data_IF_941168005505
#
_entry.id   IF_941168005505
#
_cell.length_a   1.000
_cell.length_b   1.000
_cell.length_c   1.000
_cell.angle_alpha   90.00
_cell.angle_beta   90.00
_cell.angle_gamma   90.00
#
_symmetry.space_group_name_H-M   'P 1'
#
loop_
_entity.id
_entity.type
_entity.pdbx_description
1 polymer ?
#
# COMPACT_ATOMS: atom_id res chain seq x y z
N UNK A 1 -47.02 13.59 14.82
CA UNK A 1 -46.26 13.54 16.25
C UNK A 1 -45.41 12.36 15.88
N UNK A 2 -44.20 12.73 16.06
CA UNK A 2 -42.65 12.22 15.75
C UNK A 2 -42.95 12.10 17.46
N UNK A 3 -43.09 11.24 18.00
CA UNK A 3 -42.25 10.89 19.39
C UNK A 3 -40.71 10.76 19.25
N UNK A 4 -39.96 11.30 20.21
CA UNK A 4 -38.27 11.47 20.12
C UNK A 4 -38.20 10.22 20.59
N UNK A 5 -37.17 9.85 19.80
CA UNK A 5 -36.18 8.89 20.01
C UNK A 5 -35.78 8.99 21.03
N UNK A 6 -35.53 7.73 22.10
CA UNK A 6 -35.27 7.66 23.46
C UNK A 6 -34.13 8.22 23.48
N UNK A 7 -33.92 8.28 24.81
CA UNK A 7 -32.64 9.86 25.39
C UNK A 7 -31.52 8.57 24.88
N UNK A 8 -30.89 7.43 25.48
CA UNK A 8 -30.07 7.10 24.43
C UNK A 8 -29.35 6.89 23.34
N UNK A 9 -30.74 7.21 21.94
CA UNK A 9 -30.34 7.10 20.54
C UNK A 9 -29.81 9.04 20.68
N UNK A 10 -30.21 9.77 21.47
CA UNK A 10 -29.61 11.19 21.59
C UNK A 10 -28.34 11.38 22.08
N UNK A 11 -27.20 10.53 22.95
CA UNK A 11 -26.52 10.76 24.09
C UNK A 11 -25.82 9.49 23.07
N UNK A 12 -25.91 8.76 21.97
CA UNK A 12 -25.09 7.94 20.88
C UNK A 12 -24.03 8.74 20.14
N UNK A 13 -25.29 9.50 19.78
CA UNK A 13 -25.65 10.75 18.77
C UNK A 13 -24.60 12.12 18.83
N UNK A 14 -24.45 11.95 20.26
CA UNK A 14 -23.56 13.51 21.02
C UNK A 14 -22.06 12.76 20.36
N UNK A 15 -21.77 11.39 21.00
CA UNK A 15 -20.67 11.44 20.94
C UNK A 15 -19.77 11.79 19.32
N UNK A 16 -20.90 11.17 18.36
CA UNK A 16 -20.21 11.61 17.01
C UNK A 16 -20.55 12.65 16.50
N UNK A 17 -20.49 14.06 17.40
CA UNK A 17 -20.51 15.33 16.79
C UNK A 17 -19.26 16.23 17.46
N UNK A 18 -18.86 15.31 18.33
CA UNK A 18 -17.32 15.85 18.94
C UNK A 18 -15.97 15.23 18.06
N UNK A 19 -15.59 16.16 17.68
CA UNK A 19 -13.80 15.37 16.84
C UNK A 19 -13.06 14.98 17.75
N UNK A 20 -12.63 15.44 18.35
CA UNK A 20 -11.76 14.89 19.88
C UNK A 20 -12.01 13.30 20.10
N UNK A 21 -13.35 13.28 20.11
CA UNK A 21 -13.76 12.41 20.75
C UNK A 21 -13.99 10.97 19.61
N UNK A 22 -15.04 11.34 18.76
CA UNK A 22 -14.86 10.32 17.85
C UNK A 22 -13.29 9.97 17.06
N UNK A 23 -12.70 10.91 16.76
CA UNK A 23 -10.72 10.72 16.68
C UNK A 23 -10.34 9.32 17.45
N UNK A 24 -10.33 9.65 18.91
CA UNK A 24 -10.25 8.34 19.67
C UNK A 24 -10.73 7.55 19.92
N UNK A 25 -12.26 7.13 19.14
CA UNK A 25 -13.03 5.63 19.20
C UNK A 25 -12.24 5.27 17.39
N UNK A 26 -12.25 6.10 16.71
CA UNK A 26 -11.66 5.54 15.32
C UNK A 26 -10.62 4.93 15.24
N UNK A 27 -9.22 5.87 15.86
CA UNK A 27 -8.17 5.32 16.16
C UNK A 27 -7.76 4.09 16.41
N UNK A 28 -9.26 3.64 17.21
CA UNK A 28 -8.78 2.06 17.82
C UNK A 28 -9.25 1.00 16.81
N UNK A 29 -10.31 1.59 16.51
CA UNK A 29 -11.19 0.75 14.98
C UNK A 29 -10.46 -0.20 13.90
N UNK A 30 -11.13 -1.13 13.49
CA UNK A 30 -10.12 -1.15 12.15
C UNK A 30 -10.80 -1.13 11.20
N UNK A 31 -10.44 -1.27 9.60
CA UNK A 31 -11.36 -0.89 8.63
C UNK A 31 -12.54 -1.19 8.33
N UNK A 32 -12.47 -2.44 8.72
CA UNK A 32 -13.83 -2.64 8.46
C UNK A 32 -14.99 -2.17 9.89
N UNK A 33 -14.44 -2.00 10.90
CA UNK A 33 -15.35 -2.06 12.50
C UNK A 33 -15.37 0.03 11.95
N UNK A 34 -14.71 0.71 11.41
CA UNK A 34 -14.77 2.04 10.86
C UNK A 34 -16.16 2.44 9.74
N UNK A 35 -16.08 1.07 9.00
CA UNK A 35 -16.87 1.18 7.56
C UNK A 35 -18.39 0.49 8.57
N UNK A 36 -18.68 -0.22 9.44
CA UNK A 36 -19.88 -0.44 10.51
C UNK A 36 -20.32 0.50 10.95
N UNK A 37 -19.28 1.43 11.75
CA UNK A 37 -19.58 2.52 12.43
C UNK A 37 -20.17 3.37 11.98
N UNK A 38 -19.71 4.15 10.65
CA UNK A 38 -20.78 4.90 9.59
C UNK A 38 -21.51 4.30 9.12
N UNK A 39 -22.11 3.38 9.22
CA UNK A 39 -23.28 3.03 8.73
C UNK A 39 -24.59 2.89 10.02
N UNK A 40 -24.22 3.02 11.19
CA UNK A 40 -24.72 2.72 12.02
C UNK A 40 -26.08 4.08 12.40
N UNK A 41 -25.82 5.26 11.86
CA UNK A 41 -26.40 6.67 11.95
C UNK A 41 -25.53 7.62 11.05
N UNK A 42 -26.36 8.64 10.57
CA UNK A 42 -25.89 9.99 9.97
C UNK A 42 -24.57 10.57 10.59
N UNK A 43 -24.84 10.62 11.87
CA UNK A 43 -23.77 11.13 12.79
C UNK A 43 -22.62 10.44 12.51
N UNK A 44 -22.82 9.22 12.81
CA UNK A 44 -21.32 8.29 12.56
C UNK A 44 -20.79 8.33 11.64
N UNK A 45 -22.23 8.30 10.16
CA UNK A 45 -21.16 7.91 8.71
C UNK A 45 -21.01 9.95 8.58
N UNK A 46 -20.95 10.61 9.28
CA UNK A 46 -20.25 11.98 9.14
C UNK A 46 -18.75 12.26 9.81
N UNK A 47 -19.01 11.84 10.73
CA UNK A 47 -17.59 11.30 11.68
C UNK A 47 -16.56 10.68 11.13
N UNK A 48 -16.96 9.47 10.67
CA UNK A 48 -16.57 8.37 9.78
C UNK A 48 -15.84 9.36 8.94
N UNK A 49 -16.56 9.70 7.38
CA UNK A 49 -16.16 10.21 6.50
C UNK A 49 -15.24 12.04 6.95
N UNK A 50 -15.18 12.20 7.90
CA UNK A 50 -14.12 13.54 8.63
C UNK A 50 -12.88 12.79 8.85
N UNK A 51 -13.29 11.62 10.01
CA UNK A 51 -11.93 10.93 10.53
C UNK A 51 -11.10 10.33 9.06
N UNK A 52 -11.72 9.87 8.27
CA UNK A 52 -11.34 9.08 6.99
C UNK A 52 -10.49 10.11 6.16
N UNK A 53 -11.13 11.43 6.33
CA UNK A 53 -10.41 12.69 5.38
C UNK A 53 -8.81 12.67 6.08
N UNK A 54 -8.70 12.92 7.26
CA UNK A 54 -7.64 13.74 8.00
C UNK A 54 -6.58 12.46 8.28
N UNK A 55 -7.56 10.75 8.30
CA UNK A 55 -6.06 9.71 8.30
C UNK A 55 -5.79 8.97 7.42
N UNK A 56 -6.50 9.14 6.64
CA UNK A 56 -6.36 8.68 5.09
C UNK A 56 -5.41 9.19 3.88
N UNK A 57 -5.04 10.63 4.51
CA UNK A 57 -3.90 11.77 3.73
C UNK A 57 -2.72 11.21 3.24
N UNK A 58 -3.42 10.90 2.08
CA UNK A 58 -2.21 9.90 0.64
C UNK A 58 -0.79 11.63 0.70
N UNK A 59 -1.06 12.79 0.60
CA UNK A 59 -0.27 13.60 0.57
C UNK A 59 0.59 13.87 1.85
N UNK A 60 0.58 13.97 3.05
CA UNK A 60 1.08 13.21 3.99
C UNK A 60 1.70 12.33 3.93
N UNK A 61 1.12 10.89 3.72
CA UNK A 61 2.00 9.67 3.94
C UNK A 61 3.30 9.88 2.39
N UNK A 62 3.16 10.44 1.35
CA UNK A 62 3.93 10.38 0.51
C UNK A 62 5.30 11.34 1.04
N UNK A 63 4.81 12.47 1.48
CA UNK A 63 5.66 13.40 1.84
C UNK A 63 6.65 13.14 2.96
N UNK A 64 7.07 12.03 3.23
CA UNK A 64 8.22 11.41 3.97
C UNK A 64 9.20 10.90 2.46
N UNK A 65 8.89 10.93 1.03
CA UNK A 65 9.82 10.64 0.15
C UNK A 65 9.22 11.53 -1.22
N UNK A 66 8.29 12.06 -0.99
CA UNK A 66 8.07 13.36 -2.56
C UNK A 66 7.94 14.21 -1.88
N UNK A 67 8.76 15.30 -2.33
CA UNK A 67 8.59 16.92 -1.85
C UNK A 67 7.56 17.27 -1.88
N UNK A 68 6.66 16.97 -3.49
CA UNK A 68 5.64 17.56 -4.36
C UNK A 68 4.97 16.62 -4.52
N UNK A 69 3.77 15.82 -3.46
CA UNK A 69 2.95 14.69 -3.90
C UNK A 69 1.90 15.09 -4.68
N UNK A 70 1.30 16.07 -4.92
CA UNK A 70 -0.05 16.50 -6.18
C UNK A 70 0.81 16.32 -6.89
N UNK A 71 2.25 16.44 -7.29
CA UNK A 71 2.97 16.28 -8.57
C UNK A 71 3.65 15.21 -9.28
N UNK A 72 3.69 14.04 -8.20
CA UNK A 72 3.60 12.40 -8.13
C UNK A 72 2.29 11.92 -8.30
N UNK A 73 1.70 12.52 -7.95
CA UNK A 73 -0.12 11.95 -7.98
C UNK A 73 -0.46 12.17 -9.29
N UNK A 74 0.14 13.19 -10.09
CA UNK A 74 -0.22 13.57 -11.20
C UNK A 74 0.71 12.82 -12.41
N UNK A 75 2.36 12.20 -12.10
CA UNK A 75 2.69 11.42 -12.43
C UNK A 75 2.06 9.97 -12.24
N UNK A 76 1.66 9.77 -11.48
CA UNK A 76 0.97 8.40 -11.74
C UNK A 76 -0.35 8.42 -12.32
N UNK A 77 -1.30 8.93 -11.73
CA UNK A 77 -2.10 8.84 -13.18
C UNK A 77 -1.78 9.07 -14.65
N UNK A 78 -0.79 9.33 -14.85
CA UNK A 78 -0.51 9.29 -16.57
C UNK A 78 0.47 8.21 -16.84
N UNK A 79 1.17 7.42 -16.08
CA UNK A 79 2.01 6.21 -16.16
C UNK A 79 1.44 5.30 -15.51
N UNK A 80 0.00 5.50 -14.95
CA UNK A 80 -0.05 3.70 -14.17
C UNK A 80 0.80 3.91 -13.01
N UNK A 81 1.56 4.13 -12.55
CA UNK A 81 2.31 3.96 -11.48
C UNK A 81 1.78 3.80 -10.19
N UNK A 82 1.99 2.45 -9.32
CA UNK A 82 1.23 1.90 -7.89
C UNK A 82 2.73 1.88 -7.36
N UNK A 83 1.77 2.61 -6.23
CA UNK A 83 2.65 2.05 -4.75
C UNK A 83 2.14 0.87 -4.45
N UNK A 84 2.96 0.00 -3.82
CA UNK A 84 2.36 -1.48 -2.95
C UNK A 84 3.33 -2.13 -2.26
N UNK A 85 3.13 -3.22 -1.62
CA UNK A 85 3.87 -3.48 -0.47
C UNK A 85 4.14 -2.89 0.58
N UNK A 86 4.70 -3.41 1.71
CA UNK A 86 4.46 -3.02 2.57
C UNK A 86 4.15 -1.43 3.17
N UNK A 87 4.07 -0.39 2.17
CA UNK A 87 4.22 0.50 1.89
C UNK A 87 2.67 1.02 1.93
N UNK A 88 2.03 0.57 1.21
CA UNK A 88 0.69 0.26 0.94
C UNK A 88 -0.24 -0.19 2.19
N UNK A 89 0.32 -1.29 2.51
CA UNK A 89 -0.51 -1.97 3.97
C UNK A 89 0.04 -0.92 5.18
N UNK A 90 0.92 -0.48 5.26
CA UNK A 90 0.32 1.07 6.10
C UNK A 90 -0.19 1.50 6.49
N UNK A 91 -0.03 2.05 5.15
CA UNK A 91 -1.34 3.66 4.64
C UNK A 91 -2.99 3.09 5.09
N UNK A 92 -3.33 1.92 4.84
CA UNK A 92 -4.24 1.51 4.70
C UNK A 92 -4.74 0.95 6.39
N UNK A 93 -3.70 0.29 6.81
CA UNK A 93 -3.86 -0.27 8.10
C UNK A 93 -4.00 0.50 9.44
N UNK A 94 -3.23 2.08 8.82
CA UNK A 94 -2.97 3.04 9.77
C UNK A 94 -1.88 3.19 10.52
N UNK A 95 -1.28 2.24 10.67
CA UNK A 95 0.33 1.74 11.35
C UNK A 95 1.43 2.31 11.04
N UNK A 96 2.42 2.43 11.82
CA UNK A 96 3.81 3.28 11.39
C UNK A 96 5.07 2.18 11.61
N UNK A 97 5.15 1.37 10.37
CA UNK A 97 6.60 0.24 10.48
C UNK A 97 7.57 0.92 10.33
N UNK A 98 8.57 1.07 11.17
CA UNK A 98 10.26 1.39 11.02
C UNK A 98 10.66 1.18 9.38
N UNK A 99 11.82 2.21 9.04
CA UNK A 99 12.59 1.95 7.62
C UNK A 99 11.86 1.12 6.65
N UNK A 100 10.15 1.81 6.27
CA UNK A 100 9.91 0.80 5.10
C UNK A 100 9.93 1.55 4.30
N UNK A 101 10.42 1.04 3.15
CA UNK A 101 10.26 1.34 1.74
C UNK A 101 9.61 1.91 1.11
N UNK A 102 9.58 2.59 0.23
CA UNK A 102 8.59 2.94 -1.09
C UNK A 102 8.62 1.90 -2.22
N UNK A 103 8.11 1.17 -2.35
CA UNK A 103 8.00 0.14 -3.75
C UNK A 103 6.94 0.93 -4.54
N UNK A 104 7.42 1.32 -5.72
CA UNK A 104 6.82 1.77 -6.52
C UNK A 104 7.00 0.68 -8.08
N UNK A 105 5.64 0.45 -8.26
CA UNK A 105 5.44 -0.43 -9.96
C UNK A 105 5.13 0.21 -10.83
N UNK A 106 5.87 0.02 -11.76
CA UNK A 106 5.92 0.99 -13.07
C UNK A 106 5.74 0.43 -14.44
N UNK A 107 4.58 0.59 -15.10
CA UNK A 107 4.31 0.12 -16.48
C UNK A 107 6.14 0.32 -17.33
N UNK A 108 6.32 -0.45 -17.89
CA UNK A 108 7.60 -0.73 -18.82
C UNK A 108 7.78 0.27 -19.36
N UNK A 109 6.57 0.92 -20.25
CA UNK A 109 6.54 2.21 -21.39
C UNK A 109 6.84 3.57 -20.05
N UNK A 110 7.05 3.46 -19.27
CA UNK A 110 7.14 4.52 -18.30
C UNK A 110 8.39 4.74 -17.55
N UNK A 111 9.21 3.63 -17.26
CA UNK A 111 9.95 3.25 -16.26
C UNK A 111 11.17 4.19 -16.64
N UNK A 112 11.30 5.16 -17.50
CA UNK A 112 12.22 5.64 -17.49
C UNK A 112 12.36 7.27 -17.04
N UNK A 113 10.50 7.47 -17.55
CA UNK A 113 10.06 8.97 -17.43
C UNK A 113 9.66 9.05 -15.56
N UNK A 114 9.80 7.83 -14.46
CA UNK A 114 9.34 7.40 -13.42
C UNK A 114 10.75 7.53 -12.58
N UNK A 115 12.15 7.02 -13.38
CA UNK A 115 13.39 6.97 -12.67
C UNK A 115 13.63 8.59 -12.84
N UNK A 116 13.84 9.07 -14.04
CA UNK A 116 13.95 10.53 -14.03
C UNK A 116 13.51 11.58 -13.16
N UNK A 117 12.06 10.93 -13.20
CA UNK A 117 11.51 11.97 -11.67
C UNK A 117 11.86 11.64 -10.49
N UNK A 118 12.07 11.03 -9.93
CA UNK A 118 12.91 10.55 -8.65
C UNK A 118 14.41 10.85 -8.01
N UNK A 119 14.99 10.90 -9.60
CA UNK A 119 16.60 11.16 -9.67
C UNK A 119 16.60 12.62 -9.82
N UNK A 120 16.09 12.81 -10.81
CA UNK A 120 16.36 14.93 -11.15
C UNK A 120 15.59 15.75 -10.40
N UNK A 121 14.27 15.40 -10.07
CA UNK A 121 13.32 16.19 -9.59
C UNK A 121 13.82 15.71 -7.90
N UNK A 122 13.49 14.87 -7.64
CA UNK A 122 13.15 14.66 -6.26
C UNK A 122 15.09 14.13 -5.60
N UNK A 123 15.69 14.05 -5.98
CA UNK A 123 17.25 13.82 -5.67
C UNK A 123 17.70 12.82 -5.31
N UNK A 124 17.04 11.61 -5.42
CA UNK A 124 17.99 10.37 -5.43
C UNK A 124 19.05 9.81 -6.36
N UNK A 125 19.88 8.85 -5.20
CA UNK A 125 20.96 8.64 -5.78
C UNK A 125 20.40 6.87 -6.27
N UNK A 126 20.82 6.44 -7.71
CA UNK A 126 20.16 5.25 -8.32
C UNK A 126 21.87 4.71 -7.67
N UNK A 127 21.14 3.00 -6.59
CA UNK A 127 22.12 2.33 -5.96
C UNK A 127 22.23 1.08 -6.68
N UNK A 128 22.85 0.67 -8.30
CA UNK A 128 22.82 -0.13 -8.83
C UNK A 128 23.69 -1.67 -7.93
N UNK A 129 22.88 -2.69 -8.12
CA UNK A 129 23.99 -4.17 -8.09
C UNK A 129 24.81 -4.44 -8.34
N UNK A 130 25.64 -5.58 -8.14
CA UNK A 130 26.81 -6.19 -8.50
C UNK A 130 26.98 -6.04 -10.51
N UNK A 131 25.86 -6.73 -10.76
CA UNK A 131 25.23 -6.91 -11.87
C UNK A 131 24.16 -6.12 -12.83
N UNK A 132 24.15 -4.76 -12.54
CA UNK A 132 23.14 -3.99 -13.12
C UNK A 132 24.55 -2.55 -13.81
N UNK A 133 24.28 -2.06 -14.94
CA UNK A 133 24.73 -1.16 -15.19
C UNK A 133 24.50 0.02 -14.56
N UNK A 134 26.19 1.07 -14.07
CA UNK A 134 25.76 2.18 -13.40
C UNK A 134 25.04 3.18 -13.48
N UNK A 135 24.65 3.57 -14.91
CA UNK A 135 23.74 4.23 -15.31
C UNK A 135 22.26 3.35 -15.73
N UNK A 136 21.65 3.68 -14.79
CA UNK A 136 19.87 3.62 -15.01
C UNK A 136 19.30 3.69 -16.14
N UNK A 137 19.47 4.48 -17.27
CA UNK A 137 19.14 5.00 -18.41
C UNK A 137 19.46 3.97 -19.49
N UNK A 138 20.80 2.71 -19.42
CA UNK A 138 20.83 1.39 -19.90
C UNK A 138 19.90 0.42 -19.35
N UNK A 139 19.04 0.49 -18.26
CA UNK A 139 18.49 -0.64 -17.51
C UNK A 139 16.77 0.08 -17.77
N UNK A 140 16.39 1.32 -18.18
CA UNK A 140 15.01 1.33 -18.61
C UNK A 140 14.72 2.33 -19.62
N UNK A 141 14.27 1.61 -20.39
CA UNK A 141 14.08 2.45 -21.88
C UNK A 141 12.60 3.25 -22.36
N UNK A 142 12.94 4.16 -22.82
CA UNK A 142 11.90 5.08 -23.55
C UNK A 142 10.88 4.87 -24.39
N UNK A 143 11.39 3.62 -24.87
CA UNK A 143 10.92 2.80 -26.20
C UNK A 143 10.53 1.27 -25.32
N UNK A 144 9.05 1.48 -25.54
CA UNK A 144 8.75 -0.04 -25.25
C UNK A 144 8.08 0.10 -26.63
N UNK A 145 8.05 -1.62 -27.02
CA UNK A 145 7.17 -1.74 -28.15
C UNK A 145 6.41 -2.61 -28.51
N UNK A 146 5.35 -2.29 -26.97
CA UNK A 146 4.32 -3.75 -26.69
C UNK A 146 4.65 -5.32 -27.20
N UNK A 147 5.76 -5.43 -27.79
CA UNK A 147 5.92 -6.84 -28.28
C UNK A 147 7.06 -7.63 -27.09
N UNK A 148 7.94 -7.24 -26.32
CA UNK A 148 8.33 -8.14 -25.80
C UNK A 148 8.33 -8.30 -24.79
N UNK A 149 7.85 -10.07 -24.49
CA UNK A 149 7.84 -10.46 -23.66
C UNK A 149 9.14 -11.09 -22.92
N UNK A 150 10.44 -10.18 -22.35
CA UNK A 150 11.45 -10.18 -22.04
C UNK A 150 11.36 -11.25 -21.02
N UNK A 151 12.78 -12.35 -20.72
CA UNK A 151 12.86 -12.82 -19.32
C UNK A 151 12.44 -11.94 -18.10
N UNK A 152 12.00 -12.74 -17.04
CA UNK A 152 10.88 -12.59 -16.00
C UNK A 152 12.37 -12.35 -15.18
N UNK A 153 12.53 -11.66 -13.84
CA UNK A 153 12.99 -11.50 -13.08
C UNK A 153 12.78 -12.84 -11.95
N UNK A 154 13.62 -12.86 -11.43
CA UNK A 154 13.37 -14.29 -9.84
C UNK A 154 11.44 -14.29 -9.61
N UNK A 155 10.99 -12.99 -9.78
CA UNK A 155 9.82 -12.34 -9.42
C UNK A 155 9.12 -12.22 -10.31
N UNK A 156 7.81 -12.98 -10.77
CA UNK A 156 6.95 -13.06 -11.88
C UNK A 156 6.92 -11.73 -11.99
N UNK A 157 6.43 -11.21 -13.24
CA UNK A 157 6.18 -10.32 -13.51
C UNK A 157 7.10 -8.65 -13.60
N UNK A 158 7.92 -9.19 -12.78
CA UNK A 158 9.03 -8.11 -12.45
C UNK A 158 9.84 -8.46 -13.65
N UNK A 159 10.70 -7.04 -14.43
CA UNK A 159 11.67 -7.00 -15.20
C UNK A 159 12.86 -6.44 -14.65
N UNK A 160 13.13 -5.28 -13.62
CA UNK A 160 13.43 -4.73 -12.95
C UNK A 160 13.04 -4.14 -11.30
N UNK A 161 14.36 -4.83 -10.36
CA UNK A 161 14.11 -3.64 -9.13
C UNK A 161 15.53 -2.58 -9.35
N UNK A 162 15.44 -1.24 -8.96
CA UNK A 162 16.33 -0.33 -9.70
C UNK A 162 15.90 0.73 -7.79
N UNK A 163 16.91 0.48 -7.23
CA UNK A 163 16.65 0.79 -5.46
C UNK A 163 17.91 2.54 -5.80
N UNK A 164 17.02 3.31 -4.78
CA UNK A 164 17.21 4.53 -4.94
C UNK A 164 16.52 5.03 -3.78
N UNK A 165 18.19 5.73 -3.25
CA UNK A 165 18.51 6.29 -1.70
C UNK A 165 18.60 7.82 -1.76
N UNK A 166 18.25 8.21 -0.59
CA UNK A 166 18.36 9.87 -0.24
C UNK A 166 19.09 9.75 1.18
N UNK A 167 19.64 10.94 1.38
CA UNK A 167 19.87 11.50 3.03
C UNK A 167 19.60 12.61 3.39
N UNK A 168 18.27 12.81 3.67
CA UNK A 168 17.85 13.96 3.81
C UNK A 168 17.47 14.54 5.20
N UNK A 169 16.78 15.63 5.29
CA UNK A 169 16.79 16.41 6.81
C UNK A 169 15.95 15.17 7.40
N UNK A 170 14.92 14.24 6.92
CA UNK A 170 13.87 13.32 7.22
C UNK A 170 14.90 12.11 7.48
N UNK A 171 15.87 11.99 7.72
CA UNK A 171 16.72 10.31 7.24
C UNK A 171 17.31 9.90 6.60
N UNK A 172 17.24 8.38 6.36
CA UNK A 172 17.35 7.83 5.43
C UNK A 172 16.53 7.27 4.65
N UNK A 173 16.00 7.52 3.18
CA UNK A 173 15.05 7.13 2.07
C UNK A 173 15.70 6.50 1.81
N UNK A 174 14.36 5.25 1.12
CA UNK A 174 14.78 4.75 0.38
C UNK A 174 13.69 4.30 -0.94
N UNK A 175 13.29 4.70 -1.99
CA UNK A 175 12.37 4.03 -3.01
C UNK A 175 13.17 3.00 -3.77
N UNK A 176 12.26 2.35 -4.23
CA UNK A 176 12.16 1.15 -5.36
C UNK A 176 11.48 1.30 -6.34
N UNK A 177 12.18 1.14 -7.49
CA UNK A 177 11.14 1.15 -8.88
C UNK A 177 11.30 0.14 -9.14
N UNK A 178 10.25 -0.52 -9.08
CA UNK A 178 10.05 -1.69 -9.87
C UNK A 178 9.69 -1.63 -11.15
N UNK A 179 10.04 -2.07 -12.42
CA UNK A 179 9.98 -2.22 -13.97
C UNK A 179 8.72 -3.36 -13.66
N UNK A 180 7.48 -3.57 -14.37
CA UNK A 180 6.83 -4.61 -14.57
C UNK A 180 7.23 -4.79 -15.38
N UNK A 181 7.18 -6.41 -16.01
CA UNK A 181 7.27 -7.14 -17.06
C UNK A 181 5.91 -6.62 -18.18
N UNK A 182 4.87 -6.45 -17.60
CA UNK A 182 3.34 -6.09 -18.97
C UNK A 182 2.77 -5.00 -17.64
N UNK A 183 2.29 -5.19 -17.20
CA UNK A 183 1.57 -4.05 -16.08
C UNK A 183 1.77 -3.93 -14.74
N UNK A 184 1.69 -2.88 -14.11
CA UNK A 184 1.76 -3.14 -11.99
C UNK A 184 0.92 -3.79 -11.11
N UNK A 185 -0.03 -3.90 -12.00
CA UNK A 185 -1.47 -4.62 -11.23
C UNK A 185 -1.31 -6.10 -11.56
N UNK A 186 -0.98 -6.86 -13.12
CA UNK A 186 -0.33 -7.51 -13.28
C UNK A 186 0.96 -8.51 -12.24
N UNK A 187 2.04 -7.40 -11.60
CA UNK A 187 2.99 -7.61 -11.24
C UNK A 187 2.42 -7.79 -9.49
N UNK A 188 1.47 -7.01 -9.02
CA UNK A 188 1.44 -7.06 -7.41
C UNK A 188 0.53 -8.71 -7.57
N UNK A 189 -0.20 -8.87 -8.17
CA UNK A 189 -0.99 -10.19 -7.88
C UNK A 189 -0.41 -11.08 -7.70
N UNK A 190 0.75 -11.43 -8.04
CA UNK A 190 1.32 -12.31 -8.07
C UNK A 190 2.91 -12.10 -7.04
N UNK A 191 2.30 -11.41 -5.75
CA UNK A 191 2.93 -11.17 -4.61
C UNK A 191 3.11 -12.86 -3.90
N UNK A 192 4.18 -12.73 -2.97
CA UNK A 192 4.25 -13.91 -2.35
C UNK A 192 3.32 -14.43 -1.29
N UNK A 193 2.52 -13.25 -0.67
CA UNK A 193 1.85 -13.30 0.28
C UNK A 193 0.42 -12.39 0.01
N UNK A 194 -0.75 -12.64 1.04
CA UNK A 194 -1.83 -11.91 0.34
C UNK A 194 -1.60 -10.97 1.59
N UNK A 195 -1.24 -10.52 2.67
CA UNK A 195 -1.27 -9.26 3.44
C UNK A 195 -0.40 -8.34 2.68
N UNK A 196 0.48 -8.10 1.60
CA UNK A 196 0.86 -7.48 0.95
C UNK A 196 0.13 -7.12 -0.19
N UNK A 197 -0.88 -7.95 -0.85
CA UNK A 197 -1.48 -7.37 -2.16
C UNK A 197 -2.12 -6.66 -1.49
N UNK A 198 -2.09 -5.03 -1.34
CA UNK A 198 -2.17 -3.74 -1.50
C UNK A 198 -1.53 -2.44 -2.34
N UNK A 199 -2.59 -2.07 -2.58
CA UNK A 199 -1.99 -0.64 -3.61
C UNK A 199 -2.35 0.64 -3.10
N UNK A 200 -1.44 1.59 -3.68
CA UNK A 200 -2.13 2.65 -4.03
C UNK A 200 -2.20 3.61 -5.21
N UNK A 201 -3.02 3.72 -6.20
CA UNK A 201 -3.02 4.60 -7.37
C UNK A 201 -2.95 6.15 -7.08
N UNK A 202 -3.52 6.71 -8.35
CA UNK A 202 -3.14 8.24 -8.14
C UNK A 202 -4.90 8.96 -7.27
N UNK A 203 -5.69 8.16 -7.26
CA UNK A 203 -7.43 8.72 -6.86
C UNK A 203 -7.81 7.69 -5.41
N UNK A 204 -6.92 6.50 -5.85
CA UNK A 204 -7.43 5.29 -4.69
C UNK A 204 -6.51 4.51 -3.90
N UNK A 205 -6.66 4.04 -3.30
CA UNK A 205 -6.27 2.81 -2.31
C UNK A 205 -6.87 1.65 -2.54
N UNK A 206 -6.56 0.06 -2.18
CA UNK A 206 -7.09 -0.63 -2.79
C UNK A 206 -6.22 -1.84 -1.44
N UNK A 207 -7.22 -2.96 -1.39
CA UNK A 207 -7.08 -4.32 -0.54
C UNK A 207 -7.58 -5.56 -1.18
N UNK A 208 -6.72 -6.45 -1.83
CA UNK A 208 -7.30 -7.32 -2.61
C UNK A 208 -7.98 -8.50 -1.28
N UNK A 209 -7.27 -8.42 0.05
CA UNK A 209 -7.66 -9.51 1.14
C UNK A 209 -8.53 -8.50 2.25
N UNK A 210 -9.06 -7.80 2.31
CA UNK A 210 -8.77 -6.45 3.37
C UNK A 210 -9.22 -7.29 4.69
N UNK A 211 -9.86 -8.16 4.44
CA UNK A 211 -10.52 -9.42 5.56
C UNK A 211 -9.50 -9.62 6.78
N UNK A 212 -8.86 -10.46 5.71
CA UNK A 212 -7.18 -11.71 5.95
C UNK A 212 -7.13 -11.11 6.83
N UNK A 213 -6.26 -9.57 5.71
CA UNK A 213 -5.06 -8.67 6.66
C UNK A 213 -5.35 -7.62 7.41
N UNK A 214 -6.60 -7.00 7.80
CA UNK A 214 -6.69 -5.52 8.97
C UNK A 214 -7.69 -6.40 9.84
N UNK A 215 -8.38 -7.74 9.64
CA UNK A 215 -9.02 -8.42 10.72
C UNK A 215 -8.45 -9.16 11.44
N UNK A 216 -8.22 -10.18 10.75
CA UNK A 216 -7.85 -11.70 11.50
C UNK A 216 -6.28 -11.59 11.49
N UNK A 217 -5.25 -10.81 10.77
CA UNK A 217 -4.03 -10.77 10.85
C UNK A 217 -3.52 -11.77 10.07
N UNK A 218 -3.45 -12.45 9.13
CA UNK A 218 -3.30 -13.65 8.73
C UNK A 218 -3.06 -13.62 6.98
N UNK A 219 -2.46 -13.98 6.64
CA UNK A 219 -1.45 -13.96 5.37
C UNK A 219 -0.95 -15.38 4.46
N UNK A 220 -1.77 -16.11 3.69
CA UNK A 220 -1.63 -17.25 2.50
C UNK A 220 -0.30 -16.59 1.78
N UNK A 221 0.62 -18.32 1.74
CA UNK A 221 1.73 -17.89 0.68
C UNK A 221 0.83 -18.16 -0.21
N UNK A 222 1.11 -17.69 -1.21
CA UNK A 222 0.56 -17.83 -2.74
C UNK A 222 1.76 -18.65 -3.25
N UNK A 223 2.74 -18.55 -3.78
CA UNK A 223 3.74 -19.02 -4.48
C UNK A 223 4.51 -19.96 -4.38
N UNK A 224 5.04 -21.34 -4.86
CA UNK A 224 6.66 -22.23 -4.21
C UNK A 224 7.63 -21.65 -3.78
N UNK A 225 8.04 -22.04 -2.71
CA UNK A 225 9.71 -21.67 -2.80
C UNK A 225 10.53 -20.78 -3.06
N UNK A 226 10.43 -19.56 -2.78
CA UNK A 226 12.20 -19.48 -2.39
C UNK A 226 12.66 -19.08 -1.13
N UNK A 227 13.28 -20.65 -0.62
CA UNK A 227 13.09 -20.25 1.00
C UNK A 227 14.02 -19.72 1.92
N UNK A 228 15.09 -18.78 1.21
CA UNK A 228 15.63 -17.54 2.06
C UNK A 228 15.21 -16.57 2.19
N UNK A 229 14.61 -16.28 1.03
CA UNK A 229 13.59 -14.43 0.75
C UNK A 229 12.39 -15.05 1.64
N UNK A 230 11.79 -15.83 1.43
CA UNK A 230 10.01 -16.40 1.93
C UNK A 230 10.33 -16.52 3.47
N UNK A 231 11.60 -16.73 4.22
CA UNK A 231 11.63 -16.30 5.41
C UNK A 231 11.89 -15.19 5.74
N UNK A 232 12.78 -14.88 5.19
CA UNK A 232 13.18 -13.32 5.85
C UNK A 232 11.45 -12.22 5.81
N UNK A 233 10.87 -12.70 4.96
CA UNK A 233 9.43 -12.33 4.56
C UNK A 233 8.61 -12.32 5.72
N UNK A 234 8.61 -13.93 5.77
CA UNK A 234 7.78 -14.42 7.01
C UNK A 234 7.79 -13.69 8.26
N UNK A 235 9.03 -14.13 8.39
CA UNK A 235 9.77 -13.11 9.78
C UNK A 235 9.76 -11.95 9.94
N UNK A 236 9.69 -11.02 8.88
CA UNK A 236 9.06 -9.34 9.23
C UNK A 236 8.06 -9.50 9.80
N UNK A 237 7.04 -10.04 8.58
CA UNK A 237 5.44 -9.87 8.64
C UNK A 237 5.00 -10.46 10.43
N UNK A 238 5.66 -11.84 10.49
CA UNK A 238 5.31 -12.07 11.44
C UNK A 238 5.83 -11.33 12.81
N UNK A 239 6.96 -10.38 13.03
CA UNK A 239 7.09 -9.56 13.85
C UNK A 239 6.37 -8.39 13.93
N UNK A 240 5.45 -8.34 12.77
CA UNK A 240 4.06 -7.10 12.51
C UNK A 240 3.28 -8.19 13.01
N UNK A 241 2.43 -9.54 13.79
CA UNK A 241 1.53 -9.82 13.92
C UNK A 241 0.94 -10.95 13.12
N UNK A 242 1.31 -10.82 11.99
CA UNK A 242 0.86 -11.85 10.33
C UNK A 242 1.14 -13.07 10.92
N UNK A 243 -0.11 -14.28 11.41
CA UNK A 243 -0.22 -15.26 11.11
C UNK A 243 0.22 -15.76 10.05
N UNK A 244 1.00 -16.64 9.57
CA UNK A 244 1.48 -16.85 8.54
C UNK A 244 0.57 -18.61 8.56
N UNK A 245 -0.09 -18.33 6.95
CA UNK A 245 -0.78 -19.58 6.89
C UNK A 245 -0.53 -20.27 5.32
N UNK A 246 0.14 -21.68 5.79
CA UNK A 246 0.25 -22.66 4.81
C UNK A 246 -0.31 -23.25 3.95
N UNK A 247 -1.91 -23.61 4.43
CA UNK A 247 -2.94 -24.00 3.95
C UNK A 247 -3.84 -23.51 4.39
N UNK A 248 -5.21 -23.11 3.87
CA UNK A 248 -6.41 -22.77 4.11
C UNK A 248 -7.07 -24.03 5.10
N UNK A 249 -7.51 -23.45 6.30
CA UNK A 249 -8.08 -24.35 7.55
C UNK A 249 -9.41 -24.97 6.71
N UNK A 250 -9.51 -26.43 6.72
CA UNK A 250 -10.60 -27.27 6.48
C UNK A 250 -12.00 -26.68 6.88
N UNK A 251 -12.59 -25.76 6.52
CA UNK A 251 -13.65 -24.56 6.77
C UNK A 251 -15.12 -25.67 7.63
N UNK A 252 -14.60 -25.42 9.12
CA UNK A 252 -16.09 -25.79 9.78
C UNK A 252 -16.66 -24.41 9.61
N UNK A 253 -18.35 -25.11 8.75
CA UNK A 253 -19.10 -23.96 8.53
C UNK A 253 -19.53 -23.66 9.61
N UNK A 254 -19.87 -22.25 9.62
CA UNK A 254 -20.48 -21.10 10.41
C UNK A 254 -20.31 -19.99 9.69
N UNK A 255 -20.95 -19.92 9.02
CA UNK A 255 -21.73 -18.24 8.13
C UNK A 255 -22.85 -17.96 9.11
N UNK A 256 -22.56 -17.07 10.05
CA UNK A 256 -23.49 -16.50 10.86
C UNK A 256 -23.09 -14.51 9.81
N UNK A 257 -24.47 -14.69 8.84
CA UNK A 257 -24.80 -13.02 8.39
C UNK A 257 -25.08 -12.33 9.12
#
# INVERSE_FOLDING_TARGET
SHQPQSADECVIGEVFCCAPVYDNIFSHTSPRELARLGRSCHAAYAASKDYSRCTFNINRHLFGFISEPLLFRSLQARTGTLIAGSNALQFLDRTFYDETDMDMYVHPGHAREVMDYVVEREGYEFKPHSRQPQDYRNIVSDKWDNTRIRQDYQIKGVRSVLSLEKHGSNGYQKIQVIECAMSPFDTFINFHSTCVMNFIAFDAAYSLYPIATFEDWCTLQVWQERPLHDISVAIKYGQWGFQWLSALPLSTSSFYL
#
